data_IF_915478222696
#
_entry.id   IF_915478222696
#
_cell.length_a   1.000
_cell.length_b   1.000
_cell.length_c   1.000
_cell.angle_alpha   90.00
_cell.angle_beta   90.00
_cell.angle_gamma   90.00
#
_symmetry.space_group_name_H-M   'P 1'
#
loop_
_entity.id
_entity.type
_entity.pdbx_description
1 polymer ?
#
# COMPACT_ATOMS: atom_id res chain seq x y z
N UNK A 1 -43.23 45.89 -29.13
CA UNK A 1 -43.17 45.25 -27.83
C UNK A 1 -44.07 44.19 -27.63
N UNK A 2 -44.82 43.17 -27.02
CA UNK A 2 -43.95 42.47 -26.00
C UNK A 2 -42.75 41.58 -25.48
N UNK A 3 -42.12 42.02 -24.81
CA UNK A 3 -41.91 41.33 -23.20
C UNK A 3 -42.06 39.43 -23.64
N UNK A 4 -40.88 38.30 -23.31
CA UNK A 4 -40.95 37.15 -22.89
C UNK A 4 -40.12 37.48 -21.61
N UNK A 5 -40.51 36.93 -20.80
CA UNK A 5 -39.43 36.50 -18.82
C UNK A 5 -39.67 34.77 -19.33
N UNK A 6 -38.31 34.71 -18.92
CA UNK A 6 -37.73 33.54 -18.89
C UNK A 6 -38.02 32.87 -17.23
N UNK A 7 -38.96 32.09 -16.78
CA UNK A 7 -39.22 31.74 -15.58
C UNK A 7 -38.62 30.34 -15.09
N UNK A 8 -37.34 30.57 -14.85
CA UNK A 8 -36.89 29.20 -14.61
C UNK A 8 -37.30 28.03 -13.43
N UNK A 9 -38.03 27.09 -13.21
CA UNK A 9 -38.48 26.01 -12.64
C UNK A 9 -37.29 25.09 -11.81
N UNK A 10 -37.01 25.51 -10.47
CA UNK A 10 -36.37 24.74 -9.56
C UNK A 10 -37.13 23.80 -8.53
N UNK A 11 -37.38 22.72 -9.39
CA UNK A 11 -38.37 21.74 -9.21
C UNK A 11 -37.02 21.26 -8.18
N UNK A 12 -37.61 21.22 -6.42
CA UNK A 12 -37.26 20.63 -5.62
C UNK A 12 -37.42 19.38 -5.62
N UNK A 13 -36.19 18.68 -6.19
CA UNK A 13 -35.60 17.05 -5.87
C UNK A 13 -36.41 16.25 -4.83
N UNK A 14 -37.06 16.46 -4.27
CA UNK A 14 -37.22 15.12 -3.34
C UNK A 14 -37.41 14.23 -3.31
N UNK A 15 -37.71 13.77 -4.65
CA UNK A 15 -37.95 12.53 -5.54
C UNK A 15 -36.31 11.09 -5.06
N UNK A 16 -35.41 12.09 -5.23
CA UNK A 16 -33.89 11.52 -5.38
C UNK A 16 -33.78 11.07 -3.74
N UNK A 17 -34.09 11.65 -3.04
CA UNK A 17 -33.64 11.03 -1.28
C UNK A 17 -34.30 9.51 -0.83
N UNK A 18 -35.68 9.76 -1.85
CA UNK A 18 -36.58 8.22 -0.74
C UNK A 18 -36.16 7.11 -2.05
N UNK A 19 -35.46 7.77 -2.92
CA UNK A 19 -34.96 6.15 -4.48
C UNK A 19 -33.85 5.47 -3.92
N UNK A 20 -32.68 6.75 -3.72
CA UNK A 20 -31.40 6.29 -3.05
C UNK A 20 -31.38 5.58 -1.58
N UNK A 21 -32.78 5.63 -0.81
CA UNK A 21 -32.99 5.08 0.92
C UNK A 21 -33.55 3.80 0.31
N UNK A 22 -34.34 3.54 -0.72
CA UNK A 22 -35.14 2.81 -1.10
C UNK A 22 -34.09 1.39 -1.66
N UNK A 23 -33.24 1.77 -2.63
CA UNK A 23 -32.05 1.05 -3.20
C UNK A 23 -31.31 0.76 -1.98
N UNK A 24 -30.71 1.10 -1.16
CA UNK A 24 -29.54 0.71 -0.09
C UNK A 24 -30.33 -0.02 0.84
N UNK A 25 -31.81 -0.15 0.89
CA UNK A 25 -32.54 -1.12 1.74
C UNK A 25 -32.91 -2.56 1.20
N UNK A 26 -32.82 -2.20 -0.10
CA UNK A 26 -33.26 -3.70 -0.97
C UNK A 26 -31.51 -4.07 -0.92
N UNK A 27 -30.87 -3.71 -1.48
CA UNK A 27 -29.15 -3.85 -1.30
C UNK A 27 -29.13 -4.39 -0.38
N UNK A 28 -29.32 -3.77 1.35
CA UNK A 28 -29.60 -4.63 2.85
C UNK A 28 -30.23 -5.91 2.91
N UNK A 29 -31.00 -5.53 2.20
CA UNK A 29 -32.23 -6.88 2.65
C UNK A 29 -31.50 -8.28 1.31
N UNK A 30 -30.92 -7.97 0.28
CA UNK A 30 -30.44 -9.22 -0.63
C UNK A 30 -28.97 -9.62 0.11
N UNK A 31 -28.18 -8.57 1.32
CA UNK A 31 -27.10 -9.02 1.41
C UNK A 31 -27.51 -9.70 2.44
N UNK A 32 -28.52 -9.27 3.24
CA UNK A 32 -29.28 -10.71 4.39
C UNK A 32 -29.48 -11.92 4.07
N UNK A 33 -30.69 -12.21 3.18
CA UNK A 33 -31.36 -12.86 2.83
C UNK A 33 -30.26 -13.56 1.42
N UNK A 34 -28.71 -13.31 1.37
CA UNK A 34 -28.04 -14.26 0.52
C UNK A 34 -27.64 -15.38 0.90
N UNK A 35 -28.36 -16.49 1.39
CA UNK A 35 -28.59 -17.57 1.80
C UNK A 35 -27.50 -18.16 0.86
N UNK A 36 -26.64 -19.26 1.43
CA UNK A 36 -26.03 -20.38 0.95
C UNK A 36 -26.65 -20.86 -0.25
N UNK A 37 -25.89 -20.67 -1.73
CA UNK A 37 -26.32 -21.53 -2.31
C UNK A 37 -25.83 -22.52 -2.17
N UNK A 38 -25.44 -23.85 -1.70
CA UNK A 38 -24.67 -24.80 -1.73
C UNK A 38 -24.95 -25.80 -3.00
N UNK A 39 -23.51 -25.63 -3.79
CA UNK A 39 -23.25 -26.37 -5.24
C UNK A 39 -22.90 -27.59 -4.81
N UNK A 40 -23.48 -28.61 -4.37
CA UNK A 40 -23.29 -29.77 -4.40
C UNK A 40 -22.03 -30.15 -5.29
N UNK A 41 -21.05 -31.33 -4.57
CA UNK A 41 -20.48 -32.26 -5.67
C UNK A 41 -20.16 -33.47 -4.79
N UNK A 42 -20.71 -34.51 -5.29
CA UNK A 42 -20.44 -35.82 -4.50
C UNK A 42 -19.12 -36.47 -4.92
N UNK A 43 -19.43 -37.49 -4.34
CA UNK A 43 -18.25 -38.67 -3.65
C UNK A 43 -16.87 -38.34 -3.63
N UNK A 44 -16.33 -38.74 -2.52
CA UNK A 44 -16.07 -40.34 -2.29
C UNK A 44 -16.58 -40.88 -1.34
N UNK A 45 -16.64 -42.18 -1.05
CA UNK A 45 -16.96 -43.41 0.41
C UNK A 45 -15.78 -44.11 0.85
N UNK A 46 -15.78 -44.14 1.70
CA UNK A 46 -15.14 -45.02 2.75
C UNK A 46 -13.93 -45.07 3.27
N UNK A 47 -13.89 -45.78 4.54
CA UNK A 47 -12.94 -46.22 5.62
C UNK A 47 -12.45 -44.49 7.00
N UNK A 48 -13.30 -44.70 8.20
CA UNK A 48 -13.27 -44.09 9.07
C UNK A 48 -12.11 -44.56 9.64
N UNK A 49 -11.30 -43.54 10.60
CA UNK A 49 -10.65 -43.83 12.30
C UNK A 49 -10.42 -42.59 12.74
N UNK A 50 -10.63 -42.64 14.25
CA UNK A 50 -9.70 -41.63 14.64
C UNK A 50 -9.50 -40.35 14.88
N UNK A 51 -10.40 -39.44 15.61
CA UNK A 51 -9.94 -38.17 16.45
C UNK A 51 -8.90 -38.18 16.08
N UNK A 52 -7.85 -36.40 15.95
CA UNK A 52 -7.92 -35.55 16.79
C UNK A 52 -7.42 -34.48 16.14
N UNK A 53 -8.17 -33.10 16.77
CA UNK A 53 -8.41 -32.23 16.77
C UNK A 53 -6.91 -31.37 16.08
N UNK A 54 -6.74 -30.94 15.26
CA UNK A 54 -5.61 -30.04 14.52
C UNK A 54 -5.60 -29.08 13.48
N UNK A 55 -6.86 -27.93 13.73
CA UNK A 55 -6.68 -27.01 12.57
C UNK A 55 -5.87 -26.62 12.08
N UNK A 56 -5.90 -26.69 10.92
CA UNK A 56 -4.76 -26.25 9.89
C UNK A 56 -5.77 -25.44 9.43
N UNK A 57 -5.22 -24.32 10.40
CA UNK A 57 -5.29 -22.39 9.53
C UNK A 57 -5.64 -22.79 7.84
N UNK A 58 -6.56 -22.99 7.49
CA UNK A 58 -6.39 -22.68 6.06
C UNK A 58 -5.90 -21.14 5.88
N UNK A 59 -5.04 -21.17 5.33
CA UNK A 59 -4.60 -19.79 4.65
C UNK A 59 -5.34 -19.52 3.84
N UNK A 60 -6.33 -18.66 3.77
CA UNK A 60 -7.40 -17.85 3.06
C UNK A 60 -5.98 -16.71 2.75
N UNK A 61 -4.70 -17.03 2.14
CA UNK A 61 -4.52 -15.87 1.24
C UNK A 61 -5.44 -15.26 0.36
N UNK A 62 -6.12 -14.68 0.36
CA UNK A 62 -6.51 -13.72 -1.01
C UNK A 62 -5.37 -13.26 -0.98
N UNK A 63 -4.65 -12.85 -2.19
CA UNK A 63 -3.28 -12.32 -2.55
C UNK A 63 -3.67 -10.85 -2.79
N UNK A 64 -4.08 -10.37 -1.21
CA UNK A 64 -3.94 -9.04 -1.53
C UNK A 64 -2.23 -8.40 -2.05
N UNK A 65 -2.49 -7.63 -2.68
CA UNK A 65 -1.15 -7.61 -3.51
C UNK A 65 -0.21 -6.94 -2.48
N UNK A 66 0.87 -7.00 -2.24
CA UNK A 66 1.57 -6.48 -1.72
C UNK A 66 1.73 -5.01 -1.92
N UNK A 67 1.54 -4.19 -0.43
CA UNK A 67 1.69 -2.72 -1.17
C UNK A 67 2.87 -2.11 -1.79
N UNK A 68 2.96 -1.20 -2.78
CA UNK A 68 3.47 -0.94 -3.64
C UNK A 68 4.14 0.29 -3.55
N UNK A 69 3.43 1.16 -1.70
CA UNK A 69 4.39 2.53 -1.19
C UNK A 69 4.03 2.11 0.35
N UNK A 70 4.91 2.79 0.92
CA UNK A 70 4.51 3.43 2.17
C UNK A 70 3.45 3.85 2.91
N UNK A 71 2.92 5.05 1.82
CA UNK A 71 1.48 5.20 2.28
C UNK A 71 0.44 4.08 2.02
N UNK A 72 0.48 3.17 1.40
CA UNK A 72 -0.49 2.27 0.98
C UNK A 72 -0.21 1.18 2.26
N UNK A 73 1.20 0.84 2.99
CA UNK A 73 1.28 0.45 3.57
C UNK A 73 0.81 0.81 5.17
N UNK A 74 1.21 2.05 5.40
CA UNK A 74 0.97 3.09 6.33
C UNK A 74 -0.55 3.92 6.70
N UNK A 75 -1.14 3.61 5.72
CA UNK A 75 -2.60 4.28 5.22
C UNK A 75 -3.01 4.21 7.05
N UNK A 76 -3.72 3.65 7.52
CA UNK A 76 -4.00 3.63 9.18
C UNK A 76 -3.40 4.40 9.73
N UNK A 77 -2.05 4.08 10.14
CA UNK A 77 -1.45 4.51 11.21
C UNK A 77 -0.97 5.82 10.71
N UNK A 78 -0.96 6.45 9.22
CA UNK A 78 -0.92 7.67 8.78
C UNK A 78 -2.11 8.62 9.49
N UNK A 79 -3.21 7.94 9.02
CA UNK A 79 -4.64 8.93 10.16
C UNK A 79 -4.83 8.95 11.07
N UNK A 80 -4.54 8.30 12.05
CA UNK A 80 -4.30 8.00 13.46
C UNK A 80 -3.47 8.61 14.03
N UNK A 81 -2.11 8.78 13.71
CA UNK A 81 -1.21 9.69 14.41
C UNK A 81 -0.56 10.76 14.12
N UNK A 82 -1.00 11.04 12.04
CA UNK A 82 -0.14 12.27 11.43
C UNK A 82 -1.29 13.16 10.85
N UNK A 83 -2.43 12.76 11.71
CA UNK A 83 -3.92 13.66 10.50
C UNK A 83 -3.69 15.18 10.59
N UNK A 84 -2.95 15.38 11.89
CA UNK A 84 -2.57 17.17 11.51
C UNK A 84 -1.43 17.43 10.83
N UNK A 85 -0.76 16.74 10.62
CA UNK A 85 0.24 17.40 9.47
C UNK A 85 0.14 17.26 7.94
N UNK A 86 -0.98 18.04 7.90
CA UNK A 86 -1.58 18.01 6.07
C UNK A 86 -0.39 17.66 5.13
N UNK A 87 0.70 18.46 5.19
CA UNK A 87 1.36 19.08 4.31
C UNK A 87 2.42 17.87 4.28
N UNK A 88 2.87 17.27 5.25
CA UNK A 88 3.70 16.05 4.95
C UNK A 88 3.48 14.65 6.52
N UNK A 89 2.35 13.65 5.93
CA UNK A 89 2.06 12.95 6.74
C UNK A 89 2.88 11.93 7.01
N UNK A 90 3.20 11.47 5.86
CA UNK A 90 4.41 10.54 5.83
C UNK A 90 5.86 10.62 6.28
N UNK A 91 6.15 11.78 7.04
CA UNK A 91 7.33 12.36 7.37
C UNK A 91 7.15 12.02 8.65
N UNK A 92 6.33 12.82 9.26
CA UNK A 92 5.61 12.30 10.62
C UNK A 92 5.65 10.88 10.97
N UNK A 93 4.81 10.10 10.44
CA UNK A 93 5.18 8.54 10.29
C UNK A 93 6.05 7.90 10.82
N UNK A 94 7.67 8.31 9.48
CA UNK A 94 8.76 8.01 9.74
C UNK A 94 9.64 8.15 11.27
N UNK A 95 9.09 9.56 11.37
CA UNK A 95 10.08 10.73 12.27
C UNK A 95 9.42 9.53 13.46
N UNK A 96 8.43 9.80 13.67
CA UNK A 96 7.57 9.06 14.86
C UNK A 96 8.00 7.61 15.26
N UNK A 97 8.11 7.15 13.95
CA UNK A 97 8.43 5.52 13.94
C UNK A 97 10.53 4.91 14.66
N UNK A 98 11.11 5.82 14.10
CA UNK A 98 12.37 6.63 14.22
C UNK A 98 12.76 6.54 15.70
N UNK A 99 11.55 7.56 16.49
CA UNK A 99 11.89 7.97 17.99
C UNK A 99 11.05 7.02 18.89
N UNK A 100 10.59 5.73 18.32
CA UNK A 100 10.04 4.42 18.93
C UNK A 100 11.32 3.29 19.27
N UNK A 101 11.63 3.54 17.64
CA UNK A 101 12.65 2.33 17.52
C UNK A 101 13.88 2.91 18.04
N UNK A 102 14.52 3.79 18.02
CA UNK A 102 15.42 4.05 19.05
C UNK A 102 16.03 3.85 20.40
N UNK A 103 15.03 3.68 21.24
CA UNK A 103 15.05 3.31 22.37
C UNK A 103 15.19 1.63 22.37
N UNK A 104 16.32 1.26 23.66
CA UNK A 104 17.15 0.18 23.51
C UNK A 104 15.89 -0.72 24.79
N UNK A 105 14.52 -0.21 25.41
CA UNK A 105 13.70 -1.23 26.39
C UNK A 105 13.12 -1.71 25.56
N UNK A 106 13.08 -3.13 25.82
CA UNK A 106 11.92 -4.42 25.53
C UNK A 106 11.00 -3.59 25.20
N UNK A 107 10.34 -2.76 26.17
CA UNK A 107 9.01 -2.15 26.90
C UNK A 107 8.93 -1.20 25.27
N UNK A 108 10.15 -0.38 24.39
CA UNK A 108 9.68 0.67 23.66
C UNK A 108 9.63 -0.31 22.36
N UNK A 109 9.91 -1.76 22.10
CA UNK A 109 9.77 -3.04 21.16
C UNK A 109 8.32 -3.16 21.09
N UNK A 110 8.01 -3.51 22.35
CA UNK A 110 6.10 -3.94 22.58
C UNK A 110 5.75 -3.12 22.01
N UNK A 111 5.68 -1.49 22.62
CA UNK A 111 4.84 -0.02 21.97
C UNK A 111 5.02 -0.33 20.45
N UNK A 112 6.35 -0.12 20.51
CA UNK A 112 6.26 -0.09 18.33
C UNK A 112 5.08 -1.55 17.70
N UNK A 113 5.32 -2.68 18.40
CA UNK A 113 3.92 -3.59 17.43
C UNK A 113 2.94 -3.53 18.38
N UNK A 114 3.06 -2.78 19.01
CA UNK A 114 1.18 -2.14 19.21
C UNK A 114 1.24 -0.76 18.07
N UNK A 115 1.55 -0.39 18.15
CA UNK A 115 1.56 1.22 17.55
C UNK A 115 1.38 1.03 15.95
N UNK A 116 2.09 0.32 15.06
CA UNK A 116 1.76 -0.15 14.00
C UNK A 116 1.19 -1.49 13.67
N UNK A 117 0.55 -1.53 12.71
CA UNK A 117 0.47 -2.90 11.81
C UNK A 117 1.55 -3.71 11.04
N UNK A 118 1.63 -4.96 11.50
CA UNK A 118 2.46 -5.75 10.93
C UNK A 118 3.14 -5.50 9.52
N UNK A 119 2.37 -4.50 8.86
CA UNK A 119 2.63 -4.61 7.59
C UNK A 119 3.01 -2.87 7.17
N UNK A 120 2.49 -2.12 8.28
CA UNK A 120 3.18 -0.73 8.17
C UNK A 120 4.89 -0.89 9.05
N UNK A 121 5.00 -1.64 9.93
CA UNK A 121 5.96 -2.06 10.64
C UNK A 121 6.91 -2.44 9.56
N UNK A 122 6.66 -3.67 8.97
CA UNK A 122 7.58 -4.19 8.35
C UNK A 122 8.31 -3.73 7.12
N UNK A 123 7.43 -2.48 6.68
CA UNK A 123 7.62 -1.63 5.76
C UNK A 123 8.78 -0.56 6.02
N UNK A 124 8.22 0.17 7.15
CA UNK A 124 9.19 1.13 7.84
C UNK A 124 11.22 0.45 8.36
N UNK A 125 10.70 -0.67 9.21
CA UNK A 125 11.71 -0.96 9.36
C UNK A 125 12.49 -1.49 8.24
N UNK A 126 12.39 -2.13 7.02
CA UNK A 126 12.98 -2.33 5.78
C UNK A 126 13.36 -1.08 5.03
N UNK A 127 12.32 -0.08 4.71
CA UNK A 127 12.58 1.27 4.52
C UNK A 127 13.99 2.24 5.28
N UNK A 128 13.94 1.69 6.99
CA UNK A 128 15.46 2.27 7.81
C UNK A 128 16.62 1.22 7.41
N UNK A 129 16.30 -0.06 7.61
CA UNK A 129 17.33 -1.03 7.10
C UNK A 129 18.09 -0.60 5.98
N UNK A 130 17.37 -0.68 4.59
CA UNK A 130 17.89 0.03 3.66
C UNK A 130 18.46 1.37 3.86
N UNK A 131 17.90 2.89 4.17
CA UNK A 131 18.37 3.66 4.23
C UNK A 131 19.96 4.10 5.15
N UNK A 132 19.56 3.52 6.14
CA UNK A 132 20.91 2.97 7.24
C UNK A 132 22.05 3.27 6.39
N UNK A 133 21.80 1.75 5.65
CA UNK A 133 23.05 1.30 5.13
C UNK A 133 23.57 2.01 3.80
N UNK A 134 22.55 3.07 2.86
CA UNK A 134 22.83 3.83 2.09
C UNK A 134 23.46 5.19 2.72
N UNK A 135 23.10 5.42 3.96
CA UNK A 135 23.37 6.77 4.59
C UNK A 135 25.25 6.38 5.04
N UNK A 136 25.33 5.01 5.71
CA UNK A 136 26.61 4.83 6.06
C UNK A 136 27.21 4.23 5.11
N UNK A 137 27.01 3.48 3.51
CA UNK A 137 28.11 3.09 2.75
C UNK A 137 27.73 3.64 1.63
N UNK A 138 26.83 4.34 1.50
CA UNK A 138 26.21 5.12 0.06
C UNK A 138 27.47 5.92 -0.95
N UNK A 139 27.87 6.63 0.03
CA UNK A 139 29.12 7.12 -0.26
C UNK A 139 30.33 6.72 -0.99
N UNK A 140 30.74 5.61 -0.01
CA UNK A 140 31.45 4.71 -0.92
C UNK A 140 31.50 4.34 -2.52
N UNK A 141 29.93 3.58 -2.36
CA UNK A 141 29.01 2.98 -3.52
C UNK A 141 28.37 3.56 -4.63
N UNK A 142 28.04 4.93 -4.82
CA UNK A 142 26.99 5.68 -5.74
C UNK A 142 27.84 6.93 -5.83
N UNK A 143 29.19 7.21 -5.24
CA UNK A 143 29.50 8.52 -5.42
C UNK A 143 29.15 9.78 -4.57
N UNK A 144 29.53 10.91 -4.56
CA UNK A 144 29.15 12.10 -4.44
C UNK A 144 27.68 12.93 -5.07
N UNK A 145 27.54 12.80 -6.16
CA UNK A 145 26.90 13.20 -6.80
C UNK A 145 25.79 12.95 -6.80
N UNK A 146 25.26 11.57 -6.06
CA UNK A 146 24.24 10.67 -6.00
C UNK A 146 23.50 11.74 -4.52
N UNK A 147 22.50 12.61 -4.44
CA UNK A 147 21.82 13.33 -3.39
C UNK A 147 20.64 12.69 -2.92
N UNK A 148 20.04 11.99 -3.24
CA UNK A 148 18.77 11.27 -2.85
C UNK A 148 19.53 9.37 -2.77
N UNK A 149 19.08 9.53 -1.05
CA UNK A 149 19.45 7.91 -0.97
C UNK A 149 18.77 6.66 -1.33
N UNK A 150 17.42 6.78 -2.44
CA UNK A 150 16.46 5.88 -2.83
C UNK A 150 17.04 5.64 -4.05
N UNK A 151 17.57 6.73 -4.61
CA UNK A 151 18.46 6.96 -6.17
C UNK A 151 19.71 6.12 -5.81
N UNK A 152 20.49 6.13 -4.71
CA UNK A 152 22.06 5.51 -4.35
C UNK A 152 21.52 4.05 -4.43
N UNK A 153 20.13 3.81 -3.72
CA UNK A 153 19.95 2.12 -3.29
C UNK A 153 19.88 1.71 -4.75
N UNK A 154 19.30 2.41 -6.00
CA UNK A 154 19.18 1.84 -7.33
C UNK A 154 20.02 1.29 -7.92
N UNK A 155 21.60 1.78 -7.85
CA UNK A 155 22.74 1.73 -7.73
C UNK A 155 23.35 0.89 -7.52
N UNK A 156 23.36 0.54 -5.96
CA UNK A 156 24.00 -0.73 -5.26
C UNK A 156 23.34 -2.26 -5.91
N UNK A 157 24.35 -2.79 -6.20
CA UNK A 157 23.88 -4.54 -6.22
C UNK A 157 23.31 -5.14 -5.37
N UNK A 158 22.22 -5.88 -5.64
CA UNK A 158 21.48 -6.02 -4.33
C UNK A 158 22.39 -7.41 -3.31
N UNK A 159 23.75 -7.90 -4.00
CA UNK A 159 24.34 -8.29 -3.57
C UNK A 159 24.81 -8.32 -2.05
N UNK A 160 25.07 -6.81 -2.16
CA UNK A 160 25.57 -6.13 -1.59
C UNK A 160 24.68 -5.38 -0.41
N UNK A 161 23.54 -5.69 -0.49
CA UNK A 161 22.66 -4.71 0.74
C UNK A 161 22.49 -6.02 2.01
N UNK A 162 21.99 -5.15 2.93
CA UNK A 162 21.50 -6.13 4.23
C UNK A 162 20.29 -7.48 3.65
N UNK A 163 20.46 -8.23 4.21
CA UNK A 163 19.01 -9.18 4.16
C UNK A 163 17.92 -8.76 4.34
N UNK A 164 17.44 -7.46 5.35
CA UNK A 164 16.46 -7.56 5.76
C UNK A 164 16.33 -5.92 4.80
N UNK A 165 17.09 -5.74 3.82
CA UNK A 165 16.63 -4.44 2.86
C UNK A 165 16.37 -5.78 1.59
N UNK A 166 16.93 -6.57 1.18
CA UNK A 166 17.03 -6.67 -0.41
C UNK A 166 15.83 -7.79 -0.35
N UNK A 167 15.64 -7.99 0.15
CA UNK A 167 13.84 -9.12 0.66
C UNK A 167 12.65 -8.40 0.82
N UNK A 168 12.80 -7.19 1.42
CA UNK A 168 11.39 -6.63 1.47
C UNK A 168 11.06 -5.85 0.57
N UNK A 169 9.74 -5.61 0.46
CA UNK A 169 8.81 -4.56 -0.10
C UNK A 169 8.99 -3.45 -0.18
N UNK A 170 10.15 -2.78 0.64
CA UNK A 170 10.14 -1.42 0.37
C UNK A 170 11.28 -1.42 -0.95
N UNK A 171 12.07 -2.71 -1.01
CA UNK A 171 13.67 -2.63 -1.99
C UNK A 171 12.75 -2.51 -3.02
N UNK A 172 11.70 -3.70 -3.22
CA UNK A 172 11.49 -4.15 -4.31
C UNK A 172 10.41 -3.01 -4.99
N UNK A 173 9.77 -2.18 -4.27
CA UNK A 173 9.52 -0.92 -4.88
C UNK A 173 10.27 0.55 -5.13
N UNK A 174 11.00 0.08 -4.85
CA UNK A 174 12.32 1.10 -4.99
C UNK A 174 12.81 0.40 -6.83
N UNK A 175 13.25 -0.86 -6.45
CA UNK A 175 13.61 -1.47 -8.07
C UNK A 175 12.61 -0.90 -9.41
N UNK A 176 11.48 -1.11 -8.47
CA UNK A 176 10.21 -1.24 -9.75
C UNK A 176 9.99 0.25 -10.46
N UNK A 177 10.04 1.23 -9.03
CA UNK A 177 10.17 2.50 -9.72
C UNK A 177 11.31 3.50 -10.64
N UNK A 178 12.60 2.68 -10.19
CA UNK A 178 13.56 1.97 -10.98
C UNK A 178 13.71 1.82 -12.54
N UNK A 179 12.93 0.64 -12.50
CA UNK A 179 12.88 0.27 -14.02
C UNK A 179 11.76 1.19 -14.62
N UNK A 180 10.52 1.53 -14.29
CA UNK A 180 9.49 2.43 -14.91
C UNK A 180 10.19 3.47 -15.45
N UNK A 181 10.81 4.06 -14.57
CA UNK A 181 11.81 5.34 -15.10
C UNK A 181 12.89 5.03 -16.34
N UNK A 182 13.55 3.97 -16.28
CA UNK A 182 14.29 3.46 -17.55
C UNK A 182 13.24 3.30 -18.55
N UNK A 183 12.33 2.89 -18.68
CA UNK A 183 11.46 2.69 -19.83
C UNK A 183 10.83 3.75 -19.99
N UNK A 184 10.46 5.06 -19.22
CA UNK A 184 10.00 6.45 -19.77
C UNK A 184 10.82 6.87 -20.15
N UNK A 185 12.30 6.91 -19.82
CA UNK A 185 13.15 7.94 -20.46
C UNK A 185 13.99 6.85 -21.95
N UNK A 186 13.53 5.53 -22.05
CA UNK A 186 13.58 5.05 -23.43
C UNK A 186 13.02 5.23 -24.18
N UNK A 187 11.67 5.61 -24.07
CA UNK A 187 10.13 5.70 -24.67
C UNK A 187 10.65 7.16 -25.26
N UNK A 188 11.24 8.53 -24.34
CA UNK A 188 11.28 9.56 -24.89
C UNK A 188 12.30 10.02 -25.63
N UNK A 189 12.97 8.94 -25.57
CA UNK A 189 14.51 9.32 -26.80
C UNK A 189 14.07 8.55 -27.43
N UNK A 190 13.18 8.00 -28.28
CA UNK A 190 12.69 7.00 -29.36
C UNK A 190 11.75 8.20 -29.61
N UNK A 191 10.94 9.27 -29.23
CA UNK A 191 9.81 10.01 -29.56
C UNK A 191 10.62 10.93 -29.99
N UNK A 192 12.18 11.60 -29.72
CA UNK A 192 12.73 12.60 -30.15
C UNK A 192 13.87 12.57 -31.24
N UNK A 193 13.64 10.94 -31.77
CA UNK A 193 14.53 10.71 -32.93
C UNK A 193 13.57 10.17 -33.76
N UNK A 194 12.50 10.16 -33.50
CA UNK A 194 11.72 10.14 -34.71
C UNK A 194 11.10 11.56 -34.93
N UNK A 195 11.44 12.49 -34.66
CA UNK A 195 11.25 14.04 -34.80
C UNK A 195 12.05 14.93 -35.38
N UNK A 196 13.39 14.08 -35.56
CA UNK A 196 14.24 14.98 -36.35
C UNK A 196 14.20 14.54 -37.74
N UNK A 197 13.67 15.79 -38.34
CA UNK A 197 14.03 15.53 -40.00
C UNK A 197 15.50 15.24 -40.77
N UNK A 198 15.26 14.30 -41.85
CA UNK A 198 16.82 14.02 -42.50
C UNK A 198 17.57 14.92 -42.92
#
# INVERSE_FOLDING_TARGET
>A
MPSHRETTFHARFHFSRYWFTAVVAVLLYLSLSGGSLAGTRVSDDHFGSAAKSGASRTLASAAAAAPMSLQDACHTEMKLYCMEYQTSPLRCLVEQYDRTVSGNSEEQRRLTSALYSDVCESWLAARKACLDFVHTRGRGLCGLAVQDARECLRQIPPLVLPHACVTSAYYESVRLVGKLRQHQNADARLRLLREIPP
#
